data_IF_250565577507
#
_entry.id   IF_250565577507
#
_cell.length_a   1.000
_cell.length_b   1.000
_cell.length_c   1.000
_cell.angle_alpha   90.00
_cell.angle_beta   90.00
_cell.angle_gamma   90.00
#
_symmetry.space_group_name_H-M   'P 1'
#
loop_
_entity.id
_entity.type
_entity.pdbx_description
1 polymer ?
#
# COMPACT_ATOMS: atom_id res chain seq x y z
N UNK A 1 -10.47 10.09 -17.25
CA UNK A 1 -10.55 8.98 -15.66
C UNK A 1 -9.04 8.70 -15.12
N UNK A 2 -7.98 8.49 -15.93
CA UNK A 2 -6.54 8.33 -16.03
C UNK A 2 -6.34 9.36 -14.75
N UNK A 3 -6.17 10.83 -14.80
CA UNK A 3 -5.30 11.98 -14.72
C UNK A 3 -6.08 12.28 -13.29
N UNK A 4 -7.28 11.79 -12.86
CA UNK A 4 -8.41 11.90 -11.52
C UNK A 4 -7.93 10.39 -10.69
N UNK A 5 -7.88 9.27 -11.00
CA UNK A 5 -7.54 8.09 -10.79
C UNK A 5 -5.76 8.24 -10.10
N UNK A 6 -5.09 9.23 -10.63
CA UNK A 6 -3.63 9.60 -10.35
C UNK A 6 -3.78 10.43 -9.02
N UNK A 7 -4.36 11.30 -8.95
CA UNK A 7 -5.21 11.87 -7.71
C UNK A 7 -5.35 11.58 -6.77
N UNK A 8 -6.56 10.71 -6.78
CA UNK A 8 -7.29 9.80 -5.89
C UNK A 8 -6.74 8.93 -5.16
N UNK A 9 -6.07 7.98 -6.47
CA UNK A 9 -5.26 6.61 -5.92
C UNK A 9 -4.07 6.93 -5.27
N UNK A 10 -3.71 7.69 -5.63
CA UNK A 10 -2.27 8.53 -5.02
C UNK A 10 -2.37 9.40 -3.41
N UNK A 11 -3.76 9.68 -3.15
CA UNK A 11 -4.10 9.78 -1.86
C UNK A 11 -4.58 8.91 -1.00
N UNK A 12 -5.26 7.94 -1.81
CA UNK A 12 -5.78 6.82 -0.58
C UNK A 12 -3.81 5.88 -0.46
N UNK A 13 -2.92 6.14 -1.62
CA UNK A 13 -2.22 5.34 -1.33
C UNK A 13 -1.01 6.23 0.02
N UNK A 14 -0.92 7.41 -0.06
CA UNK A 14 -0.41 8.10 1.25
C UNK A 14 -1.38 8.13 2.57
N UNK A 15 -2.29 8.22 2.74
CA UNK A 15 -3.46 7.78 3.73
C UNK A 15 -2.74 6.44 4.21
N UNK A 16 -2.89 5.23 3.46
CA UNK A 16 -2.92 3.66 3.93
C UNK A 16 -1.72 3.95 4.96
N UNK A 17 -0.52 4.66 4.32
CA UNK A 17 0.74 4.74 4.50
C UNK A 17 1.22 4.92 5.58
N UNK A 18 0.57 6.15 5.70
CA UNK A 18 0.31 6.62 7.08
C UNK A 18 -0.32 6.52 8.08
N UNK A 19 -1.26 5.76 7.85
CA UNK A 19 -1.39 4.68 8.95
C UNK A 19 -0.66 4.07 9.50
N UNK A 20 -0.57 2.81 8.38
CA UNK A 20 0.40 1.88 8.32
C UNK A 20 1.81 2.40 9.58
N UNK A 21 2.42 3.49 8.97
CA UNK A 21 3.61 4.14 9.56
C UNK A 21 3.41 4.41 11.10
N UNK A 22 2.09 4.72 11.59
CA UNK A 22 1.83 5.14 12.94
C UNK A 22 1.56 4.04 13.62
N UNK A 23 0.44 3.19 13.53
CA UNK A 23 0.86 1.57 13.97
C UNK A 23 1.30 0.98 14.17
N UNK A 24 2.10 0.66 12.77
CA UNK A 24 3.57 -0.08 13.14
C UNK A 24 5.01 0.79 14.22
N UNK A 25 4.74 2.00 14.25
CA UNK A 25 5.78 3.00 14.77
C UNK A 25 6.85 2.81 13.90
N UNK A 26 6.75 2.33 13.01
CA UNK A 26 7.92 2.09 11.92
C UNK A 26 7.94 3.02 10.76
N UNK A 27 9.03 3.58 9.85
CA UNK A 27 8.33 4.23 8.91
C UNK A 27 8.94 2.94 7.71
N UNK A 28 8.69 2.43 7.81
CA UNK A 28 8.86 1.20 6.41
C UNK A 28 7.51 0.61 6.75
N UNK A 29 6.52 0.58 7.80
CA UNK A 29 4.92 0.48 7.54
C UNK A 29 4.41 0.60 6.62
N UNK A 30 3.62 -0.45 5.69
CA UNK A 30 3.02 -0.08 4.23
C UNK A 30 2.40 -1.42 4.51
N UNK A 31 0.96 -1.21 3.64
CA UNK A 31 0.01 -2.30 3.68
C UNK A 31 1.16 -3.19 2.43
N UNK A 32 1.23 -2.46 1.23
CA UNK A 32 2.71 -3.73 0.51
C UNK A 32 3.46 -4.80 1.52
N UNK A 33 4.08 -3.94 2.43
CA UNK A 33 5.00 -4.93 3.26
C UNK A 33 4.25 -6.02 3.68
N UNK A 34 3.08 -5.74 4.05
CA UNK A 34 2.20 -6.33 5.47
C UNK A 34 1.31 -7.85 4.42
N UNK A 35 1.75 -7.80 2.93
CA UNK A 35 1.67 -8.96 2.02
C UNK A 35 0.12 -8.56 1.64
N UNK A 36 -0.47 -7.67 1.88
CA UNK A 36 -2.32 -7.34 1.48
C UNK A 36 -1.57 -7.97 -0.42
N UNK A 37 -0.53 -6.81 -0.82
CA UNK A 37 -0.79 -7.10 -2.45
C UNK A 37 -0.30 -8.42 -2.67
N UNK A 38 0.55 -8.65 -2.18
CA UNK A 38 0.45 -10.48 -2.50
C UNK A 38 -0.56 -11.57 -2.28
N UNK A 39 -1.57 -11.63 -1.41
CA UNK A 39 -2.75 -12.30 -1.17
C UNK A 39 -3.74 -11.50 -2.74
N UNK A 40 -3.59 -10.17 -2.92
CA UNK A 40 -4.64 -9.67 -4.08
C UNK A 40 -3.75 -10.67 -5.08
N UNK A 41 -2.52 -10.32 -5.55
CA UNK A 41 -2.28 -11.37 -6.61
C UNK A 41 -2.15 -12.71 -6.74
N UNK A 42 -2.44 -13.05 -5.39
CA UNK A 42 -2.34 -14.98 -5.43
C UNK A 42 -3.85 -15.33 -6.13
N UNK A 43 -4.85 -14.44 -5.24
CA UNK A 43 -6.28 -14.49 -5.77
C UNK A 43 -6.55 -14.32 -7.16
N UNK A 44 -5.96 -13.63 -7.85
CA UNK A 44 -5.95 -13.13 -9.34
C UNK A 44 -5.23 -14.10 -9.92
N UNK A 45 -4.23 -14.42 -9.78
CA UNK A 45 -3.57 -15.70 -10.23
C UNK A 45 -4.31 -17.06 -10.43
N UNK A 46 -4.59 -17.40 -9.40
CA UNK A 46 -5.64 -18.22 -9.43
C UNK A 46 -7.09 -18.13 -10.33
N UNK A 47 -7.49 -17.27 -10.25
CA UNK A 47 -9.11 -16.57 -11.05
C UNK A 47 -8.50 -17.21 -13.01
N UNK A 48 -7.31 -16.00 -12.72
CA UNK A 48 -7.15 -16.58 -14.49
C UNK A 48 -6.55 -17.30 -14.81
N UNK A 49 -5.35 -18.12 -14.10
CA UNK A 49 -4.54 -19.06 -14.59
C UNK A 49 -5.48 -20.81 -14.12
N UNK A 50 -6.46 -20.84 -13.07
CA UNK A 50 -7.38 -22.18 -12.68
C UNK A 50 -8.42 -22.18 -13.27
N UNK A 51 -9.34 -20.81 -12.93
CA UNK A 51 -10.39 -20.50 -13.32
C UNK A 51 -10.70 -20.04 -14.77
N UNK A 52 -9.70 -19.51 -15.59
CA UNK A 52 -9.83 -19.20 -16.77
C UNK A 52 -10.28 -17.76 -17.49
N UNK A 53 -10.59 -17.17 -16.05
CA UNK A 53 -11.69 -16.20 -16.14
C UNK A 53 -10.88 -14.70 -16.14
N UNK A 54 -10.92 -14.03 -17.28
CA UNK A 54 -10.30 -12.69 -17.41
C UNK A 54 -10.85 -11.53 -17.78
N UNK A 55 -12.48 -11.68 -16.85
CA UNK A 55 -13.09 -10.45 -16.96
C UNK A 55 -12.78 -9.65 -15.75
N UNK A 56 -12.83 -8.48 -15.93
CA UNK A 56 -12.48 -7.13 -14.87
C UNK A 56 -12.94 -7.48 -13.36
N UNK A 57 -14.41 -7.45 -13.88
CA UNK A 57 -15.24 -7.61 -12.40
C UNK A 57 -14.73 -8.81 -11.40
N UNK A 58 -14.26 -9.89 -11.83
CA UNK A 58 -14.24 -10.86 -11.15
C UNK A 58 -13.19 -10.73 -10.85
N UNK A 59 -11.42 -10.19 -12.09
CA UNK A 59 -9.92 -9.73 -11.41
C UNK A 59 -10.42 -9.31 -9.66
N UNK A 60 -11.26 -7.93 -10.14
CA UNK A 60 -11.36 -6.70 -9.08
C UNK A 60 -11.41 -7.47 -7.92
N UNK A 61 -12.88 -8.43 -7.61
CA UNK A 61 -13.07 -8.98 -6.79
C UNK A 61 -12.24 -10.00 -6.03
N UNK A 62 -11.83 -10.76 -7.01
CA UNK A 62 -10.58 -11.87 -6.42
C UNK A 62 -9.57 -10.87 -5.40
N UNK A 63 -8.93 -9.89 -6.21
CA UNK A 63 -8.04 -8.97 -5.39
C UNK A 63 -8.26 -8.20 -3.99
N UNK A 64 -9.54 -7.83 -4.26
CA UNK A 64 -10.12 -7.32 -2.76
C UNK A 64 -10.13 -8.46 -1.45
N UNK A 65 -10.76 -9.80 -2.25
CA UNK A 65 -11.09 -10.75 -1.39
C UNK A 65 -9.82 -11.65 -0.78
N UNK A 66 -8.76 -11.72 -1.77
CA UNK A 66 -7.16 -12.33 -1.69
C UNK A 66 -6.62 -11.29 -0.82
N UNK A 67 -7.31 -10.30 -0.84
CA UNK A 67 -5.88 -9.22 0.06
C UNK A 67 -6.88 -9.15 1.28
N UNK A 68 -8.00 -9.50 1.46
CA UNK A 68 -8.66 -9.09 2.50
C UNK A 68 -8.27 -10.34 3.48
N UNK A 69 -8.42 -11.22 3.00
CA UNK A 69 -7.96 -12.52 3.75
C UNK A 69 -6.69 -13.06 4.14
N UNK A 70 -5.71 -12.16 3.04
CA UNK A 70 -4.05 -11.89 3.49
C UNK A 70 -4.16 -11.32 4.76
N UNK A 71 -4.68 -10.20 4.81
CA UNK A 71 -4.57 -9.13 5.63
C UNK A 71 -5.29 -9.47 7.23
N UNK A 72 -6.12 -9.76 7.31
CA UNK A 72 -6.72 -10.67 8.02
C UNK A 72 -5.74 -11.97 8.72
N UNK A 73 -5.37 -12.86 7.94
CA UNK A 73 -4.38 -13.68 8.62
C UNK A 73 -3.12 -13.32 8.51
N UNK A 74 -2.62 -12.29 8.67
CA UNK A 74 -1.42 -11.65 9.38
C UNK A 74 -1.20 -10.99 9.93
N UNK A 75 -3.11 -10.08 10.27
CA UNK A 75 -3.27 -9.88 11.47
C UNK A 75 -3.42 -11.34 12.90
N UNK A 76 -4.54 -11.96 12.46
CA UNK A 76 -4.20 -13.12 13.30
C UNK A 76 -3.04 -13.30 13.98
N UNK A 77 -1.98 -13.63 12.95
CA UNK A 77 -0.70 -13.93 13.65
C UNK A 77 -0.15 -13.09 14.38
N UNK A 78 -0.61 -12.05 13.83
CA UNK A 78 -0.09 -10.46 14.91
C UNK A 78 -0.38 -10.12 16.11
N UNK A 79 -1.62 -10.91 16.44
CA UNK A 79 -2.37 -10.53 17.60
C UNK A 79 -1.75 -11.29 19.06
N UNK A 80 -1.48 -10.46 19.48
CA UNK A 80 -0.81 -11.50 20.77
C UNK A 80 -1.58 -9.90 22.19
N UNK A 81 -2.53 -9.47 22.64
CA UNK A 81 -3.09 -8.78 23.53
C UNK A 81 -3.16 -7.47 23.37
N UNK A 82 -3.08 -7.77 21.82
CA UNK A 82 -2.90 -6.11 20.95
C UNK A 82 -2.49 -6.18 19.56
N UNK A 83 -2.40 -5.36 18.77
CA UNK A 83 -1.74 -5.83 17.69
C UNK A 83 -0.36 -4.67 17.66
N UNK A 84 0.98 -6.20 17.54
CA UNK A 84 2.28 -5.56 18.08
C UNK A 84 2.90 -5.13 16.35
N UNK A 85 3.41 -3.92 16.36
CA UNK A 85 3.91 -3.23 14.79
C UNK A 85 4.96 -4.52 14.07
N UNK A 86 5.57 -4.89 15.61
CA UNK A 86 6.79 -5.96 14.66
C UNK A 86 6.34 -7.29 14.21
N UNK A 87 5.48 -7.82 14.83
CA UNK A 87 4.85 -9.15 13.98
C UNK A 87 4.17 -8.83 13.30
N UNK A 88 3.38 -7.82 12.77
CA UNK A 88 3.21 -7.57 12.06
C UNK A 88 3.28 -7.31 10.40
N UNK A 89 4.47 -7.06 10.68
CA UNK A 89 5.56 -6.96 9.69
C UNK A 89 6.51 -8.17 8.88
N UNK A 90 6.71 -9.15 10.19
CA UNK A 90 7.35 -10.02 10.20
C UNK A 90 6.24 -11.35 9.49
N UNK A 91 5.22 -11.08 10.21
CA UNK A 91 3.92 -12.03 9.58
C UNK A 91 3.72 -11.78 8.34
N UNK A 92 3.86 -10.47 7.93
CA UNK A 92 3.62 -9.96 6.32
C UNK A 92 4.29 -10.44 5.33
N UNK A 93 6.11 -10.32 5.77
CA UNK A 93 7.10 -10.69 5.10
C UNK A 93 6.89 -11.63 4.59
N UNK A 94 6.56 -12.90 5.89
CA UNK A 94 6.80 -14.31 5.85
C UNK A 94 5.57 -15.07 4.73
N UNK A 95 4.25 -14.46 5.31
CA UNK A 95 2.79 -14.71 4.36
C UNK A 95 3.37 -14.09 2.38
N UNK A 96 3.96 -13.40 2.62
CA UNK A 96 4.41 -12.33 1.34
C UNK A 96 5.25 -13.80 0.89
N UNK A 97 5.73 -14.46 1.07
CA UNK A 97 7.29 -14.98 0.68
C UNK A 97 6.29 -16.43 0.46
N UNK A 98 5.98 -16.93 1.14
CA UNK A 98 5.19 -17.94 1.28
C UNK A 98 4.01 -18.15 -0.23
N UNK A 99 3.09 -16.86 -0.32
CA UNK A 99 1.99 -16.81 -1.44
C UNK A 99 3.08 -16.28 -2.67
N UNK A 100 4.20 -15.86 -2.83
CA UNK A 100 4.94 -15.41 -3.85
C UNK A 100 5.66 -17.28 -4.46
N UNK A 101 5.60 -17.86 -3.56
CA UNK A 101 6.30 -19.20 -4.27
C UNK A 101 5.10 -19.96 -4.78
N UNK A 102 3.81 -19.86 -4.37
CA UNK A 102 2.80 -20.56 -4.73
C UNK A 102 2.45 -19.64 -5.84
N UNK A 103 2.95 -18.48 -5.98
CA UNK A 103 2.31 -17.66 -7.58
C UNK A 103 3.78 -17.98 -8.54
N UNK A 104 5.10 -17.96 -8.28
CA UNK A 104 6.04 -18.27 -9.17
C UNK A 104 5.78 -19.90 -9.68
N UNK A 105 5.37 -20.30 -8.82
CA UNK A 105 5.10 -22.42 -9.34
C UNK A 105 3.84 -22.04 -10.00
N UNK A 106 2.65 -21.75 -10.06
CA UNK A 106 1.52 -21.61 -11.08
C UNK A 106 1.91 -20.96 -12.24
N UNK A 107 2.76 -19.80 -12.01
CA UNK A 107 3.28 -19.31 -13.39
C UNK A 107 4.15 -20.13 -14.49
N UNK A 108 4.68 -20.73 -13.61
CA UNK A 108 5.63 -21.77 -14.38
C UNK A 108 5.19 -23.00 -14.75
N UNK A 109 4.03 -22.91 -14.91
CA UNK A 109 3.10 -24.11 -15.15
C UNK A 109 2.00 -23.66 -16.14
N UNK A 110 1.85 -22.14 -16.08
CA UNK A 110 0.65 -21.49 -16.96
C UNK A 110 1.02 -21.61 -19.15
N UNK A 111 -0.06 -21.49 -19.45
CA UNK A 111 0.39 -21.65 -21.05
C UNK A 111 1.10 -19.59 -20.77
N UNK A 112 1.97 -19.93 -21.58
CA UNK A 112 2.44 -18.23 -21.92
C UNK A 112 1.53 -16.85 -22.08
N UNK A 113 0.66 -17.31 -22.59
CA UNK A 113 -0.35 -16.15 -23.25
C UNK A 113 -1.09 -15.88 -21.52
N UNK A 114 -1.60 -16.70 -20.69
CA UNK A 114 -2.18 -16.13 -19.66
C UNK A 114 -1.29 -15.55 -18.43
N UNK A 115 0.21 -16.64 -18.73
CA UNK A 115 1.41 -16.05 -17.87
C UNK A 115 1.80 -14.36 -17.84
N UNK A 116 1.38 -14.11 -19.23
CA UNK A 116 2.11 -12.65 -19.68
C UNK A 116 0.55 -11.38 -19.36
N UNK A 117 -0.76 -12.39 -19.02
CA UNK A 117 -1.74 -11.89 -18.80
C UNK A 117 -1.50 -11.37 -17.01
N UNK A 118 -1.24 -12.42 -16.66
CA UNK A 118 -0.85 -12.22 -15.17
C UNK A 118 0.59 -11.31 -14.85
N UNK A 119 1.18 -11.23 -15.45
CA UNK A 119 2.59 -10.64 -15.29
C UNK A 119 1.91 -8.88 -15.62
N UNK A 120 0.96 -8.51 -16.60
CA UNK A 120 0.98 -7.11 -17.00
C UNK A 120 0.51 -6.93 -16.06
N UNK A 121 -1.07 -7.67 -15.14
CA UNK A 121 -1.92 -7.28 -13.80
C UNK A 121 -1.16 -6.95 -13.03
N UNK A 122 0.09 -7.57 -12.45
CA UNK A 122 0.93 -7.71 -11.36
C UNK A 122 1.91 -6.20 -11.22
N UNK A 123 1.94 -5.44 -13.12
CA UNK A 123 2.74 -4.24 -12.69
C UNK A 123 2.16 -3.44 -12.19
N UNK A 124 0.58 -3.36 -12.12
CA UNK A 124 -0.27 -2.19 -11.81
C UNK A 124 -0.03 -1.16 -13.13
N UNK A 125 -1.34 -0.44 -13.33
CA UNK A 125 -1.55 0.68 -14.05
C UNK A 125 -2.62 1.20 -14.28
N UNK A 126 -2.45 2.31 -13.89
CA UNK A 126 -3.90 3.11 -14.16
C UNK A 126 -4.76 3.57 -15.67
N UNK A 127 -3.43 3.18 -16.44
CA UNK A 127 -4.01 3.24 -17.94
C UNK A 127 -5.15 2.71 -18.25
N UNK A 128 -5.34 1.40 -17.60
CA UNK A 128 -6.38 1.07 -17.67
C UNK A 128 -8.06 1.01 -16.97
N UNK A 129 -7.54 2.38 -16.56
CA UNK A 129 -9.11 3.05 -15.62
C UNK A 129 -9.88 3.67 -16.32
N UNK A 130 -10.93 2.72 -16.22
CA UNK A 130 -12.10 3.63 -17.61
C UNK A 130 -12.89 3.93 -16.20
N UNK A 131 -13.85 4.63 -16.61
CA UNK A 131 -15.42 5.56 -16.21
C UNK A 131 -16.09 4.94 -15.51
N UNK A 132 -16.14 3.34 -16.00
CA UNK A 132 -16.94 2.39 -15.09
C UNK A 132 -16.32 2.36 -14.33
N UNK A 133 -14.91 1.56 -14.17
CA UNK A 133 -14.20 1.40 -13.24
C UNK A 133 -14.19 2.51 -11.84
N UNK A 134 -13.82 3.88 -12.43
CA UNK A 134 -13.59 4.95 -12.03
C UNK A 134 -14.36 5.43 -10.91
N UNK A 135 -15.87 5.43 -11.59
CA UNK A 135 -17.22 6.21 -10.56
C UNK A 135 -17.44 5.60 -9.43
N UNK A 136 -17.30 3.96 -9.20
CA UNK A 136 -17.62 3.18 -7.99
C UNK A 136 -16.40 3.81 -6.88
N UNK A 137 -15.34 3.56 -7.58
CA UNK A 137 -14.00 3.75 -6.87
C UNK A 137 -13.89 4.83 -6.50
N UNK A 138 -14.02 6.31 -6.82
CA UNK A 138 -14.44 7.54 -6.43
C UNK A 138 -15.42 7.64 -5.32
N UNK A 139 -16.78 6.67 -5.37
CA UNK A 139 -17.51 6.73 -3.95
C UNK A 139 -17.06 5.58 -2.80
N UNK A 140 -16.48 4.77 -3.08
CA UNK A 140 -15.53 3.74 -1.99
C UNK A 140 -14.63 5.10 -1.30
N UNK A 141 -13.74 5.29 -2.42
CA UNK A 141 -12.77 6.76 -2.18
C UNK A 141 -12.93 7.42 -0.88
N UNK A 142 -14.31 8.01 -1.39
CA UNK A 142 -14.90 8.89 -0.08
C UNK A 142 -15.30 8.47 0.91
N UNK A 143 -16.02 7.50 0.90
CA UNK A 143 -16.36 7.05 2.17
C UNK A 143 -15.11 6.28 2.95
N UNK A 144 -14.15 5.61 2.49
CA UNK A 144 -12.96 5.32 3.26
C UNK A 144 -11.82 6.76 3.66
N UNK A 145 -12.07 7.96 2.86
CA UNK A 145 -11.40 9.14 3.05
C UNK A 145 -12.24 9.62 4.26
N UNK A 146 -13.24 9.96 4.72
CA UNK A 146 -13.97 10.05 5.59
C UNK A 146 -14.02 9.29 6.67
N UNK A 147 -14.08 8.02 6.79
CA UNK A 147 -13.19 7.00 7.88
C UNK A 147 -12.10 7.49 8.35
N UNK A 148 -10.92 7.81 7.68
CA UNK A 148 -9.56 7.73 7.61
C UNK A 148 -9.51 9.07 8.48
N UNK A 149 -10.33 10.36 8.35
CA UNK A 149 -10.45 11.49 8.62
C UNK A 149 -11.12 11.57 10.27
N UNK A 150 -12.24 10.39 10.33
CA UNK A 150 -13.03 10.28 11.62
C UNK A 150 -11.79 9.96 12.91
N UNK A 151 -11.25 8.70 12.36
CA UNK A 151 -10.18 8.07 13.10
C UNK A 151 -8.62 8.88 13.21
N UNK A 152 -8.43 10.13 12.46
CA UNK A 152 -7.31 10.76 12.13
C UNK A 152 -6.78 11.70 13.72
N UNK A 153 -8.09 11.70 14.61
CA UNK A 153 -7.51 12.18 16.07
C UNK A 153 -6.86 11.27 16.92
N UNK A 154 -7.67 10.00 16.98
CA UNK A 154 -7.37 8.95 17.72
C UNK A 154 -5.59 8.07 17.42
N UNK A 155 -5.68 8.68 15.87
CA UNK A 155 -3.86 8.35 15.55
C UNK A 155 -3.15 9.11 15.83
N UNK A 156 -3.63 10.04 15.92
CA UNK A 156 -2.36 11.66 16.33
C UNK A 156 -2.31 11.16 18.12
N UNK A 157 -3.60 10.87 18.73
CA UNK A 157 -3.04 10.97 20.16
C UNK A 157 -2.35 9.45 20.45
N UNK A 158 -2.25 8.09 19.53
CA UNK A 158 -1.52 7.30 19.59
C UNK A 158 -0.27 7.32 19.17
N UNK A 159 0.10 8.76 18.53
CA UNK A 159 1.15 8.69 17.42
C UNK A 159 2.19 8.87 19.20
N UNK A 160 1.83 9.56 20.07
CA UNK A 160 1.96 10.58 21.59
C UNK A 160 2.54 8.95 23.03
N UNK A 161 1.98 8.21 22.21
CA UNK A 161 2.56 6.65 23.19
C UNK A 161 0.98 6.62 23.51
N UNK A 162 0.96 5.21 24.16
CA UNK A 162 -0.65 4.38 24.45
C UNK A 162 -0.75 4.83 25.88
N UNK A 163 -0.02 5.75 26.58
CA UNK A 163 -0.38 5.90 27.86
C UNK A 163 -1.18 7.50 28.00
N UNK A 164 -0.83 8.27 26.32
CA UNK A 164 -1.47 9.68 26.26
C UNK A 164 -2.19 9.20 25.76
N UNK A 165 -2.57 8.54 24.53
CA UNK A 165 -3.85 7.65 23.98
C UNK A 165 -4.92 7.70 24.59
N UNK A 166 -4.72 7.00 26.14
CA UNK A 166 -5.51 6.27 26.89
C UNK A 166 -5.92 7.64 27.69
N UNK A 167 -5.66 8.46 28.18
CA UNK A 167 -5.47 10.01 29.00
C UNK A 167 -6.55 10.56 27.80
N UNK A 168 -6.16 10.50 26.68
CA UNK A 168 -7.43 11.18 25.92
C UNK A 168 -8.51 10.34 25.51
N UNK A 169 -8.53 9.33 26.13
CA UNK A 169 -10.07 8.69 26.33
C UNK A 169 -9.79 7.33 24.78
N UNK A 170 -8.83 7.44 23.97
CA UNK A 170 -8.77 6.57 23.03
C UNK A 170 -8.73 4.78 23.57
N UNK A 171 -9.74 4.15 22.61
CA UNK A 171 -9.19 2.66 23.29
C UNK A 171 -8.49 2.16 22.19
N UNK A 172 -7.22 2.28 23.63
CA UNK A 172 -5.88 1.34 22.42
C UNK A 172 -5.81 -0.06 21.98
N UNK A 173 -6.99 -0.90 22.37
CA UNK A 173 -7.09 -2.03 21.85
C UNK A 173 -8.38 -2.61 20.36
N UNK A 174 -8.89 -1.04 20.25
CA UNK A 174 -9.77 -1.27 18.98
C UNK A 174 -9.42 -0.45 18.67
N UNK A 175 -9.14 0.83 18.51
CA UNK A 175 -8.69 1.87 17.79
C UNK A 175 -7.46 1.68 16.27
N UNK A 176 -6.69 0.74 16.79
CA UNK A 176 -5.61 0.36 16.02
C UNK A 176 -5.92 -0.82 15.11
N UNK A 177 -7.20 -1.92 15.05
CA UNK A 177 -7.99 -2.43 14.80
C UNK A 177 -8.76 -2.14 13.41
N UNK A 178 -9.47 -0.84 13.93
CA UNK A 178 -10.62 0.28 13.11
C UNK A 178 -9.50 0.89 12.04
N UNK A 179 -7.98 1.24 12.17
CA UNK A 179 -7.13 2.09 11.93
C UNK A 179 -6.49 1.03 10.58
N UNK A 180 -6.18 -0.23 10.71
CA UNK A 180 -5.43 -1.02 9.57
C UNK A 180 -6.72 -1.66 8.84
N UNK A 181 -8.04 -1.62 9.22
CA UNK A 181 -8.83 -2.07 8.37
C UNK A 181 -9.43 -1.05 7.35
N UNK A 182 -8.92 0.58 7.92
CA UNK A 182 -8.93 1.56 6.68
C UNK A 182 -8.01 1.66 6.47
N UNK A 183 -6.95 1.18 6.66
CA UNK A 183 -5.43 1.21 6.14
C UNK A 183 -5.03 0.29 4.53
N UNK A 184 -5.96 -0.92 4.95
CA UNK A 184 -5.97 -2.07 4.10
C UNK A 184 -7.03 -1.17 3.07
N UNK A 185 -7.98 -1.21 3.54
CA UNK A 185 -8.92 -0.65 2.46
C UNK A 185 -8.57 0.60 1.44
N UNK A 186 -7.72 1.12 1.63
CA UNK A 186 -7.25 2.52 0.69
C UNK A 186 -6.26 1.15 -0.32
N UNK A 187 -5.43 0.42 -0.17
CA UNK A 187 -4.55 -0.18 -0.50
C UNK A 187 -5.20 -1.23 -1.75
N UNK A 188 -6.75 -1.99 -0.69
CA UNK A 188 -7.98 -2.68 -1.51
C UNK A 188 -8.28 -2.12 -2.68
N UNK A 189 -8.62 -0.62 -2.50
CA UNK A 189 -9.68 -0.53 -3.54
C UNK A 189 -8.55 0.28 -4.78
N UNK A 190 -7.18 0.49 -4.51
CA UNK A 190 -6.74 0.91 -5.73
C UNK A 190 -6.02 -0.34 -6.10
N UNK A 191 -5.98 -1.47 -5.55
CA UNK A 191 -5.50 -2.62 -6.57
C UNK A 191 -6.46 -3.17 -7.37
N UNK A 192 -7.52 -3.30 -7.01
CA UNK A 192 -8.79 -3.49 -7.17
C UNK A 192 -8.77 -2.86 -8.76
N UNK A 193 -8.37 -1.35 -9.00
CA UNK A 193 -9.07 -0.66 -9.84
C UNK A 193 -7.54 -0.84 -11.07
N UNK A 194 -6.55 -0.67 -10.56
CA UNK A 194 -5.48 -0.44 -11.13
C UNK A 194 -4.68 -1.50 -11.34
N UNK A 195 -4.53 -2.56 -10.36
CA UNK A 195 -3.26 -3.30 -9.57
C UNK A 195 -2.73 -2.35 -8.58
N UNK A 196 -1.78 -3.31 -8.48
CA UNK A 196 -0.49 -3.45 -7.05
C UNK A 196 0.05 -1.99 -8.10
N UNK A 197 0.28 -1.20 -6.97
CA UNK A 197 1.04 -0.15 -6.44
C UNK A 197 2.15 0.02 -5.74
N UNK A 198 3.07 -0.49 -5.70
CA UNK A 198 4.02 -0.48 -4.45
C UNK A 198 5.04 0.84 -4.65
N UNK A 199 5.14 0.94 -2.64
CA UNK A 199 6.25 2.24 -2.42
C UNK A 199 5.46 3.65 -2.88
N UNK A 200 4.16 3.82 -3.43
CA UNK A 200 3.82 5.04 -3.05
C UNK A 200 3.41 5.28 -1.28
N UNK A 201 2.85 4.42 -0.67
CA UNK A 201 2.16 3.73 0.50
C UNK A 201 3.55 4.11 1.66
N UNK A 202 4.79 4.15 1.18
CA UNK A 202 5.60 3.61 2.21
C UNK A 202 6.84 5.38 1.96
N UNK A 203 6.49 5.33 0.69
CA UNK A 203 7.60 6.86 0.35
C UNK A 203 6.97 8.17 0.59
N UNK A 204 5.36 8.43 0.17
CA UNK A 204 4.42 9.38 0.28
C UNK A 204 4.44 10.04 1.73
N UNK A 205 4.36 9.16 2.53
CA UNK A 205 3.98 10.01 4.35
C UNK A 205 5.77 10.46 4.99
N UNK A 206 6.56 9.29 4.28
CA UNK A 206 8.10 10.24 4.97
C UNK A 206 8.24 11.44 4.00
N UNK A 207 8.13 11.33 2.63
CA UNK A 207 8.41 12.63 2.29
C UNK A 207 7.42 13.93 2.56
N UNK A 208 6.46 13.58 2.99
CA UNK A 208 5.60 14.63 3.62
C UNK A 208 5.88 15.37 4.77
N UNK A 209 6.20 14.06 5.70
CA UNK A 209 6.55 14.36 6.97
C UNK A 209 8.18 15.76 6.84
N UNK A 210 9.20 15.46 6.10
CA UNK A 210 10.25 15.94 5.47
C UNK A 210 10.29 17.39 5.05
N UNK A 211 9.12 17.61 4.04
CA UNK A 211 8.87 19.08 3.53
C UNK A 211 8.03 19.80 4.61
N UNK A 212 6.67 18.88 5.45
CA UNK A 212 6.25 19.92 6.18
C UNK A 212 6.86 19.93 7.55
N UNK A 213 8.22 19.78 8.10
CA UNK A 213 8.67 19.79 8.96
C UNK A 213 8.12 19.46 10.18
N UNK A 214 6.68 18.64 10.02
CA UNK A 214 5.97 17.99 11.72
C UNK A 214 6.38 17.02 12.18
N UNK A 215 6.56 17.37 13.04
CA UNK A 215 6.85 15.76 14.47
C UNK A 215 6.01 14.60 14.46
N UNK A 216 4.85 14.94 13.75
CA UNK A 216 3.46 13.57 13.68
C UNK A 216 3.20 13.13 12.40
N UNK A 217 2.44 12.26 12.03
CA UNK A 217 2.23 11.64 11.07
C UNK A 217 0.91 12.71 10.69
N UNK A 218 0.57 13.83 9.36
CA UNK A 218 -0.43 14.11 9.00
C UNK A 218 -0.60 13.18 7.52
N UNK A 219 -2.36 12.69 7.57
CA UNK A 219 -2.94 12.12 7.08
C UNK A 219 -3.35 13.00 5.26
N UNK A 220 -3.54 14.18 5.84
CA UNK A 220 -3.28 15.02 4.33
C UNK A 220 -2.60 15.16 3.92
N UNK A 221 -1.24 15.86 4.79
CA UNK A 221 0.04 16.11 3.47
C UNK A 221 0.53 14.69 2.93
N UNK A 222 0.02 13.70 3.84
CA UNK A 222 0.27 12.11 2.98
C UNK A 222 -0.60 11.65 2.13
N UNK A 223 -1.50 11.98 1.47
CA UNK A 223 -2.39 12.13 1.01
C UNK A 223 -2.03 13.08 -0.41
N UNK A 224 -2.06 14.69 -0.39
CA UNK A 224 -0.93 15.37 -1.11
C UNK A 224 0.05 14.81 -1.60
N UNK A 225 0.98 14.30 -0.47
CA UNK A 225 2.38 13.32 -1.40
C UNK A 225 2.27 12.21 -2.18
N UNK A 226 1.27 11.39 -1.79
CA UNK A 226 0.76 10.08 -2.84
C UNK A 226 0.19 11.05 -3.91
N UNK A 227 -0.62 11.85 -4.21
CA UNK A 227 -1.14 12.40 -4.92
C UNK A 227 0.02 12.90 -5.80
N UNK A 228 0.59 13.65 -5.79
CA UNK A 228 1.80 14.42 -6.30
C UNK A 228 2.80 13.18 -6.91
N UNK A 229 3.18 11.94 -6.26
CA UNK A 229 4.17 10.95 -6.59
C UNK A 229 3.37 10.13 -7.71
N UNK A 230 2.05 9.68 -7.60
CA UNK A 230 1.58 8.59 -8.21
C UNK A 230 1.64 9.61 -9.82
N UNK A 231 0.78 10.62 -9.68
CA UNK A 231 0.78 11.90 -10.81
C UNK A 231 1.91 12.00 -12.04
N UNK A 232 3.38 12.08 -11.01
CA UNK A 232 4.66 12.56 -11.63
C UNK A 232 5.18 11.10 -12.13
N UNK A 233 4.39 10.08 -11.55
CA UNK A 233 5.21 8.60 -11.96
C UNK A 233 4.21 8.09 -13.33
N UNK A 234 2.99 8.94 -13.39
CA UNK A 234 2.10 8.86 -14.81
C UNK A 234 2.46 9.47 -15.95
N UNK A 235 3.08 10.76 -15.80
CA UNK A 235 3.66 11.91 -16.69
C UNK A 235 4.32 11.30 -16.61
N UNK A 236 5.64 10.74 -16.11
CA UNK A 236 6.79 9.88 -16.16
C UNK A 236 6.78 8.85 -16.84
N UNK A 237 5.47 8.43 -16.81
CA UNK A 237 5.18 7.08 -17.68
C UNK A 237 4.82 7.40 -19.13
N UNK A 238 3.81 8.41 -19.05
CA UNK A 238 3.56 8.90 -20.81
C UNK A 238 4.92 9.51 -21.63
N UNK A 239 5.54 10.41 -21.06
CA UNK A 239 7.22 10.57 -21.58
C UNK A 239 7.60 9.34 -22.01
N UNK A 240 7.70 8.56 -21.35
CA UNK A 240 8.82 7.54 -21.90
C UNK A 240 8.14 6.31 -23.24
N UNK A 241 6.26 6.27 -22.59
CA UNK A 241 6.07 5.77 -23.62
C UNK A 241 5.80 6.71 -25.09
N UNK A 242 6.27 7.67 -24.74
CA UNK A 242 6.49 8.62 -26.58
C UNK A 242 7.55 8.22 -27.36
N UNK A 243 8.77 7.55 -26.65
CA UNK A 243 9.85 7.37 -27.06
C UNK A 243 10.23 5.93 -27.10
N UNK A 244 9.23 4.99 -26.62
CA UNK A 244 9.27 3.63 -26.43
C UNK A 244 7.75 3.00 -26.27
N UNK A 245 8.18 1.67 -26.01
CA UNK A 245 6.57 1.41 -25.83
C UNK A 245 6.13 1.49 -24.28
N UNK A 246 4.68 1.62 -23.94
CA UNK A 246 4.22 1.47 -23.24
C UNK A 246 4.67 0.86 -22.03
N UNK A 247 4.54 1.61 -20.82
CA UNK A 247 5.44 1.37 -19.60
C UNK A 247 4.57 1.44 -18.39
N UNK A 248 3.80 -0.19 -17.78
CA UNK A 248 2.91 0.40 -16.27
C UNK A 248 3.64 1.33 -15.59
N UNK A 249 2.70 2.15 -15.07
CA UNK A 249 2.86 3.28 -13.71
C UNK A 249 3.55 2.70 -12.80
N UNK A 250 2.65 1.43 -12.54
CA UNK A 250 3.32 0.71 -10.90
C UNK A 250 4.49 0.57 -11.18
N UNK A 251 5.48 0.24 -12.36
CA UNK A 251 6.83 0.12 -12.02
C UNK A 251 7.84 0.93 -12.11
N UNK A 252 7.38 2.02 -12.25
CA UNK A 252 8.48 3.17 -12.05
C UNK A 252 8.14 4.09 -10.41
N UNK A 253 7.41 4.23 -9.96
CA UNK A 253 8.02 4.07 -8.31
C UNK A 253 8.69 2.73 -7.60
N UNK A 254 8.75 1.78 -8.25
CA UNK A 254 9.50 0.75 -7.28
C UNK A 254 11.06 1.12 -7.30
N UNK A 255 11.89 1.23 -8.70
CA UNK A 255 13.33 1.86 -8.42
C UNK A 255 13.52 3.31 -7.80
N UNK A 256 12.28 4.37 -7.78
CA UNK A 256 12.71 5.77 -7.18
C UNK A 256 12.88 5.47 -5.73
N UNK A 257 11.51 4.40 -5.46
CA UNK A 257 10.73 3.92 -4.12
C UNK A 257 12.44 3.29 -3.20
N UNK A 258 12.74 1.88 -4.25
CA UNK A 258 13.86 1.81 -3.41
C UNK A 258 15.34 2.66 -3.06
N UNK A 259 15.50 3.38 -4.78
CA UNK A 259 16.35 4.64 -4.49
C UNK A 259 16.84 5.29 -3.09
N UNK A 260 15.03 6.04 -2.86
CA UNK A 260 14.88 6.49 -1.46
C UNK A 260 15.22 5.73 -0.68
N UNK A 261 14.86 4.54 -0.26
CA UNK A 261 14.75 3.83 0.77
C UNK A 261 16.42 3.41 1.27
N UNK A 262 17.21 3.28 -0.24
CA UNK A 262 18.56 3.23 0.52
C UNK A 262 19.38 3.99 0.72
N UNK A 263 19.38 5.25 0.31
CA UNK A 263 19.38 6.74 0.83
C UNK A 263 19.42 7.02 2.09
N UNK A 264 17.73 6.46 2.74
CA UNK A 264 17.38 6.86 4.02
C UNK A 264 18.20 6.22 5.26
N UNK A 265 18.73 5.03 4.56
CA UNK A 265 19.14 3.69 5.82
C UNK A 265 20.80 4.50 5.51
N UNK A 266 21.34 4.97 4.68
CA UNK A 266 22.85 5.38 4.80
C UNK A 266 22.44 6.37 5.21
N UNK A 267 21.71 7.20 5.26
CA UNK A 267 21.68 8.44 6.28
C UNK A 267 21.63 7.98 7.69
N UNK A 268 20.87 7.67 8.04
CA UNK A 268 19.92 6.98 9.39
C UNK A 268 21.74 6.45 10.04
N UNK A 269 22.38 5.71 9.35
CA UNK A 269 23.35 4.64 9.85
C UNK A 269 24.59 5.63 9.91
N UNK A 270 24.98 6.85 9.06
CA UNK A 270 26.09 8.17 9.28
C UNK A 270 25.79 8.82 10.59
N UNK A 271 24.37 9.26 10.65
CA UNK A 271 24.14 9.61 12.17
C UNK A 271 24.34 8.57 13.35
N UNK A 272 23.72 7.38 13.61
CA UNK A 272 24.30 6.89 14.57
C UNK A 272 25.33 6.44 14.69
N UNK A 273 26.54 6.60 13.63
CA UNK A 273 28.15 6.41 13.96
C UNK A 273 28.28 8.02 14.46
N UNK A 274 27.99 9.34 13.88
CA UNK A 274 28.76 10.83 14.45
C UNK A 274 28.20 10.78 15.71
N UNK A 275 26.82 10.23 16.02
CA UNK A 275 26.24 10.48 17.66
C UNK A 275 26.96 9.36 18.84
N UNK A 276 27.64 8.46 18.61
CA UNK A 276 28.56 7.74 19.28
C UNK A 276 27.54 6.70 19.54
N UNK A 277 26.53 6.17 19.39
CA UNK A 277 25.95 5.24 20.08
C UNK A 277 25.82 3.79 19.73
N UNK A 278 27.17 3.43 18.78
CA UNK A 278 27.43 2.30 18.72
C UNK A 278 28.67 1.94 18.57
N UNK A 279 29.01 1.19 19.58
CA UNK A 279 30.29 1.02 20.46
C UNK A 279 30.28 -0.97 19.77
#
# INVERSE_FOLDING_TARGET
PVAIAAVVFGALLGIGGAIFQSITRNPLGSPDVIGFDAGSYTAVVLVILVLGNTHYWSIAFAAIVGGIITAFTVYALAWRKGVQGFRLIIGGISVSAMLSSINAYLITRADVEDAMVVGFWSAGSINRVTWQSLIPSLIIAVIISVAAIVLARSLRSMDMGDAAATTHGVKTTSTPSALLVVGVATSALVTAAAGPISFIALVAPQLARRLTKTPGVSLVAAAAMGSALLSCAHLLSLIISSFYRTIPVGLLPVPIGGCYMLWLLLRVTRRQYRTGTIR
#
